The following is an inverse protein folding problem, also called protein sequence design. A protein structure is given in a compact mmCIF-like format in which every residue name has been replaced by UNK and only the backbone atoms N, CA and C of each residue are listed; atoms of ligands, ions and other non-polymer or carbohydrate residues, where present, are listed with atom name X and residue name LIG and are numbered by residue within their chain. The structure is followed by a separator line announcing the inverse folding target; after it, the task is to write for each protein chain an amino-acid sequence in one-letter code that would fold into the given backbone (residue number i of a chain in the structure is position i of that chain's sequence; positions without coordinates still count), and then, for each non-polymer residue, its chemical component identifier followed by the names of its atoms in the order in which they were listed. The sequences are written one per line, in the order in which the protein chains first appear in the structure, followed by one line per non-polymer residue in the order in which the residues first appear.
data_IF_228149474401
#
_entry.id   IF_228149474401
#
_cell.length_a   1.000
_cell.length_b   1.000
_cell.length_c   1.000
_cell.angle_alpha   90.00
_cell.angle_beta   90.00
_cell.angle_gamma   90.00
#
_symmetry.space_group_name_H-M   'P 1'
#
loop_
_entity.id
_entity.type
_entity.pdbx_description
1 polymer ?
#
# COMPACT_ATOMS: atom_id res chain seq x y z
N UNK A 1 14.96 22.36 28.18
CA UNK A 1 14.49 20.81 27.30
C UNK A 1 13.13 21.12 26.95
N UNK A 2 12.54 21.48 25.70
CA UNK A 2 11.02 21.17 25.64
C UNK A 2 10.74 19.66 24.85
N UNK A 3 10.17 19.10 26.00
CA UNK A 3 9.19 17.64 25.12
C UNK A 3 9.13 17.37 24.10
N UNK A 4 9.54 16.90 23.10
CA UNK A 4 8.38 16.66 22.02
C UNK A 4 7.40 15.72 22.06
N UNK A 5 6.84 15.98 22.97
CA UNK A 5 5.46 15.48 22.84
C UNK A 5 4.45 15.96 21.87
N UNK A 6 4.03 14.74 20.99
CA UNK A 6 3.41 14.51 19.88
C UNK A 6 2.25 14.78 20.38
N UNK A 7 1.01 16.37 19.44
CA UNK A 7 0.33 16.98 19.81
C UNK A 7 -1.06 15.90 19.89
N UNK A 8 -1.52 15.59 21.21
CA UNK A 8 -2.45 14.65 21.03
C UNK A 8 -3.88 14.42 20.26
N UNK A 9 -4.04 15.81 19.62
CA UNK A 9 -4.85 15.86 18.42
C UNK A 9 -4.29 14.86 17.26
N UNK A 10 -2.89 14.67 16.75
CA UNK A 10 -1.88 13.59 16.06
C UNK A 10 -2.15 12.12 16.50
N UNK A 11 -2.41 11.69 17.60
CA UNK A 11 -2.37 10.08 18.06
C UNK A 11 -3.25 9.22 17.22
N UNK A 12 -4.23 10.18 17.45
CA UNK A 12 -5.58 9.04 16.71
C UNK A 12 -5.81 9.05 15.23
N UNK A 13 -5.50 9.97 14.43
CA UNK A 13 -5.03 9.72 13.22
C UNK A 13 -4.07 8.94 12.64
N UNK A 14 -2.58 8.90 13.23
CA UNK A 14 -1.80 8.24 13.32
C UNK A 14 -1.52 6.96 13.61
N UNK A 15 -2.54 6.42 14.70
CA UNK A 15 -2.98 5.41 14.89
C UNK A 15 -3.60 4.87 14.05
N UNK A 16 -4.95 5.43 13.82
CA UNK A 16 -5.63 4.87 12.66
C UNK A 16 -4.85 4.32 10.99
N UNK A 17 -4.32 5.38 10.66
CA UNK A 17 -3.38 4.83 9.60
C UNK A 17 -2.20 3.85 9.88
N UNK A 18 -1.54 3.49 10.98
CA UNK A 18 -0.22 2.74 11.08
C UNK A 18 -1.61 1.35 11.54
N UNK A 19 -2.94 1.48 11.90
CA UNK A 19 -3.64 0.05 11.94
C UNK A 19 -4.19 -0.17 10.35
N UNK A 20 -4.57 0.69 9.60
CA UNK A 20 -4.81 0.72 8.04
C UNK A 20 -3.42 0.07 7.33
N UNK A 21 -2.54 0.56 7.69
CA UNK A 21 -1.34 0.22 6.74
C UNK A 21 -1.13 -1.23 7.28
N UNK A 22 -0.94 -1.90 8.58
CA UNK A 22 -0.86 -3.39 8.74
C UNK A 22 -2.17 -4.47 8.46
N UNK A 23 -3.30 -3.76 7.60
CA UNK A 23 -4.53 -4.62 7.48
C UNK A 23 -3.51 -4.82 5.36
N UNK A 24 -2.48 -4.13 5.43
CA UNK A 24 -2.31 -4.31 3.69
C UNK A 24 -1.95 -5.78 3.48
N UNK A 25 -0.82 -5.96 4.34
CA UNK A 25 -0.22 -7.33 4.15
C UNK A 25 -1.10 -8.36 3.92
N UNK A 26 -2.42 -8.74 5.33
CA UNK A 26 -3.32 -9.56 4.75
C UNK A 26 -4.25 -9.83 4.55
N UNK A 27 -4.32 -8.90 3.29
CA UNK A 27 -5.29 -8.35 2.40
C UNK A 27 -4.35 -9.05 0.95
N UNK A 28 -3.24 -9.06 1.02
CA UNK A 28 -2.35 -8.96 -0.20
C UNK A 28 -2.64 -10.54 0.11
N UNK A 29 -2.16 -11.16 0.94
CA UNK A 29 -1.89 -12.58 1.47
C UNK A 29 -3.51 -13.41 1.02
N UNK A 30 -4.92 -13.12 1.42
CA UNK A 30 -5.84 -13.19 1.27
C UNK A 30 -6.32 -13.57 -0.21
N UNK A 31 -6.04 -12.26 -1.26
CA UNK A 31 -6.23 -11.99 -2.57
C UNK A 31 -5.38 -12.76 -3.09
N UNK A 32 -3.84 -13.05 -3.11
CA UNK A 32 -3.44 -14.11 -3.37
C UNK A 32 -3.43 -15.94 -3.37
N UNK A 33 -4.02 -15.90 -2.08
CA UNK A 33 -4.43 -17.20 -1.66
C UNK A 33 -6.16 -17.46 -2.79
N UNK A 34 -7.26 -16.45 -3.04
CA UNK A 34 -7.86 -16.52 -3.98
C UNK A 34 -7.55 -16.25 -5.53
N UNK A 35 -6.49 -15.90 -5.79
CA UNK A 35 -5.97 -15.92 -6.65
C UNK A 35 -5.41 -17.19 -7.29
N UNK A 36 -4.73 -17.97 -6.08
CA UNK A 36 -4.66 -19.20 -6.96
C UNK A 36 -5.91 -20.32 -7.02
N UNK A 37 -6.69 -20.37 -6.09
CA UNK A 37 -8.17 -20.68 -6.38
C UNK A 37 -8.73 -20.61 -7.51
N UNK A 38 -9.23 -19.43 -7.47
CA UNK A 38 -9.56 -18.98 -9.10
C UNK A 38 -8.71 -18.73 -10.04
N UNK A 39 -7.24 -19.70 -10.35
CA UNK A 39 -7.11 -19.76 -11.36
C UNK A 39 -6.01 -18.37 -12.15
N UNK A 40 -6.81 -17.31 -11.77
CA UNK A 40 -5.99 -15.91 -12.27
C UNK A 40 -6.30 -14.92 -11.44
N UNK A 41 -5.42 -13.89 -11.51
CA UNK A 41 -4.88 -12.69 -10.76
C UNK A 41 -6.34 -11.62 -10.89
N UNK A 42 -6.44 -11.50 -12.11
CA UNK A 42 -7.66 -10.40 -12.54
C UNK A 42 -9.32 -10.89 -11.74
N UNK A 43 -9.56 -12.07 -11.91
CA UNK A 43 -10.41 -12.72 -11.10
C UNK A 43 -10.59 -12.62 -9.77
N UNK A 44 -8.98 -12.89 -8.86
CA UNK A 44 -9.22 -12.22 -7.81
C UNK A 44 -9.40 -10.82 -7.22
N UNK A 45 -8.68 -9.85 -8.32
CA UNK A 45 -9.08 -8.62 -8.39
C UNK A 45 -10.73 -8.03 -8.37
N UNK A 46 -11.12 -8.80 -8.97
CA UNK A 46 -12.64 -8.71 -9.50
C UNK A 46 -13.62 -9.12 -8.43
N UNK A 47 -13.24 -10.17 -7.70
CA UNK A 47 -14.16 -10.67 -6.57
C UNK A 47 -13.71 -9.91 -5.21
N UNK A 48 -12.04 -9.45 -5.06
CA UNK A 48 -11.74 -8.63 -3.97
C UNK A 48 -12.70 -7.35 -4.07
N UNK A 49 -12.95 -6.41 -4.97
CA UNK A 49 -13.45 -4.94 -5.13
C UNK A 49 -14.71 -5.16 -4.99
N UNK A 50 -15.78 -6.83 -5.54
CA UNK A 50 -17.10 -6.74 -5.15
C UNK A 50 -17.13 -7.31 -3.69
N UNK A 51 -16.53 -8.18 -2.83
CA UNK A 51 -16.56 -8.26 -1.28
C UNK A 51 -16.15 -6.45 -0.91
N UNK A 52 -15.09 -5.76 -0.70
CA UNK A 52 -15.15 -4.37 -0.10
C UNK A 52 -16.64 -3.68 -1.30
N UNK A 53 -17.14 -4.07 -2.00
CA UNK A 53 -18.61 -3.00 -2.33
C UNK A 53 -19.80 -3.62 -1.29
N UNK A 54 -19.59 -5.12 -1.64
CA UNK A 54 -20.59 -5.60 -0.41
C UNK A 54 -20.46 -5.37 0.64
N UNK A 55 -19.04 -5.29 1.57
CA UNK A 55 -18.79 -4.90 2.64
C UNK A 55 -19.56 -3.63 2.86
N UNK A 56 -19.14 -2.21 2.25
CA UNK A 56 -19.45 -0.84 2.16
C UNK A 56 -20.97 -0.34 2.22
N UNK A 57 -21.67 -1.19 1.64
CA UNK A 57 -23.29 -1.13 1.43
C UNK A 57 -23.50 -1.50 2.52
N UNK A 58 -23.68 -2.05 3.33
CA UNK A 58 -24.38 -2.40 4.92
C UNK A 58 -24.30 -1.14 5.84
N UNK A 59 -22.48 -1.13 5.55
CA UNK A 59 -22.17 0.61 6.50
C UNK A 59 -23.05 1.85 5.94
N UNK A 60 -22.76 2.06 5.01
CA UNK A 60 -24.02 3.18 4.10
C UNK A 60 -24.94 3.18 5.45
N UNK A 61 -25.91 1.63 5.01
CA UNK A 61 -27.17 2.13 5.39
C UNK A 61 -27.03 1.87 6.77
N UNK A 62 -26.40 1.03 7.75
CA UNK A 62 -26.17 1.65 8.70
C UNK A 62 -25.85 3.14 9.38
N UNK A 63 -24.78 3.65 8.79
CA UNK A 63 -24.49 4.94 9.07
C UNK A 63 -25.58 6.01 8.93
N UNK A 64 -26.31 5.48 8.13
CA UNK A 64 -27.51 6.36 7.33
C UNK A 64 -26.84 7.79 6.35
N UNK A 65 -25.73 7.25 5.74
CA UNK A 65 -25.43 7.69 5.16
C UNK A 65 -26.25 8.56 3.63
N UNK A 66 -26.58 9.47 3.41
CA UNK A 66 -27.36 9.88 1.87
C UNK A 66 -26.91 9.83 1.12
N UNK A 67 -27.73 9.48 0.02
CA UNK A 67 -27.25 9.31 -1.52
C UNK A 67 -26.40 10.13 -1.94
N UNK A 68 -25.94 10.03 -2.88
CA UNK A 68 -25.06 11.11 -3.38
C UNK A 68 -25.62 12.10 -4.17
N UNK A 69 -25.99 13.27 -4.05
CA UNK A 69 -26.43 14.49 -4.75
C UNK A 69 -25.34 14.61 -6.20
N UNK A 70 -25.86 14.02 -6.92
CA UNK A 70 -25.38 13.80 -8.38
C UNK A 70 -26.15 14.81 -8.97
N UNK A 71 -25.49 16.12 -8.74
CA UNK A 71 -25.58 17.10 -9.18
C UNK A 71 -24.46 17.14 -11.11
N UNK A 72 -25.62 17.18 -11.79
CA UNK A 72 -24.85 17.02 -13.18
C UNK A 72 -24.60 17.88 -13.71
N UNK A 73 -24.96 19.34 -13.08
CA UNK A 73 -24.51 20.55 -13.31
C UNK A 73 -23.33 21.33 -12.98
N UNK A 74 -22.66 20.15 -12.32
CA UNK A 74 -21.15 21.00 -11.88
C UNK A 74 -20.51 19.89 -12.39
N UNK A 75 -19.22 20.88 -13.03
CA UNK A 75 -17.90 20.22 -13.65
C UNK A 75 -17.02 19.45 -12.57
N UNK A 76 -16.98 18.35 -12.90
CA UNK A 76 -16.01 17.18 -12.59
C UNK A 76 -14.98 16.75 -13.21
N UNK A 77 -13.74 17.23 -12.88
CA UNK A 77 -12.77 16.86 -13.64
C UNK A 77 -12.45 15.18 -13.93
N UNK A 78 -12.18 15.17 -15.10
CA UNK A 78 -11.83 13.74 -14.93
C UNK A 78 -10.88 12.79 -14.35
N UNK A 79 -10.30 13.30 -13.88
CA UNK A 79 -9.02 12.87 -13.38
C UNK A 79 -9.37 12.01 -12.05
N UNK A 80 -10.95 12.51 -11.13
CA UNK A 80 -11.41 12.53 -10.04
C UNK A 80 -11.91 10.67 -10.00
N UNK A 81 -11.84 10.14 -11.37
CA UNK A 81 -12.02 8.45 -11.87
C UNK A 81 -11.13 7.94 -11.52
N UNK A 82 -9.93 8.19 -11.38
CA UNK A 82 -8.76 7.95 -11.63
C UNK A 82 -8.34 6.65 -10.66
N UNK A 83 -8.93 6.97 -9.65
CA UNK A 83 -8.60 6.25 -7.86
C UNK A 83 -9.13 4.72 -8.43
N UNK A 84 -9.89 4.70 -9.12
CA UNK A 84 -10.76 3.36 -9.47
C UNK A 84 -9.70 2.41 -9.79
N UNK A 85 -9.28 2.63 -11.14
CA UNK A 85 -8.27 2.56 -11.84
C UNK A 85 -6.98 2.27 -10.86
N UNK A 86 -6.24 3.12 -10.28
CA UNK A 86 -4.96 2.99 -9.92
C UNK A 86 -5.53 2.23 -8.83
N UNK A 87 -6.43 1.63 -8.02
CA UNK A 87 -7.26 0.66 -7.31
C UNK A 87 -6.76 -0.40 -7.74
N UNK A 88 -7.56 -0.95 -9.06
CA UNK A 88 -7.47 -2.49 -9.92
C UNK A 88 -5.72 -2.32 -9.86
N UNK A 89 -4.48 -1.45 -10.53
CA UNK A 89 -3.77 -1.61 -10.32
C UNK A 89 -2.89 -2.33 -9.38
N UNK A 90 -2.84 -1.48 -8.27
CA UNK A 90 -2.53 -1.60 -7.17
C UNK A 90 -3.11 -3.48 -6.42
N UNK A 91 -4.40 -3.57 -6.42
CA UNK A 91 -4.26 -4.77 -6.24
C UNK A 91 -3.51 -5.95 -7.02
N UNK A 92 -4.42 -5.67 -8.18
CA UNK A 92 -3.34 -6.71 -9.33
C UNK A 92 -1.81 -6.80 -8.68
N UNK A 93 -0.99 -5.56 -8.82
CA UNK A 93 0.60 -5.21 -9.00
C UNK A 93 0.79 -6.27 -7.25
N UNK A 94 -0.11 -6.28 -6.45
CA UNK A 94 0.12 -7.06 -5.36
C UNK A 94 0.05 -8.22 -4.91
N UNK A 95 -1.04 -8.96 -6.04
CA UNK A 95 -1.30 -10.50 -6.14
C UNK A 95 -0.01 -10.99 -7.46
N UNK A 96 0.62 -10.13 -8.19
CA UNK A 96 1.70 -10.40 -9.39
C UNK A 96 3.09 -10.70 -8.23
N UNK A 97 3.40 -9.55 -7.72
CA UNK A 97 4.62 -8.95 -6.82
C UNK A 97 4.87 -9.32 -5.52
N UNK A 98 3.63 -9.62 -4.38
CA UNK A 98 3.77 -10.26 -3.18
C UNK A 98 4.51 -11.28 -2.99
N UNK A 99 3.72 -12.84 -3.90
CA UNK A 99 4.74 -13.87 -3.75
C UNK A 99 6.17 -13.90 -4.45
N UNK A 100 6.14 -13.24 -4.90
CA UNK A 100 7.89 -13.19 -5.75
C UNK A 100 8.77 -11.85 -4.36
N UNK A 101 8.11 -11.36 -3.76
CA UNK A 101 9.50 -10.61 -2.94
C UNK A 101 8.68 -10.93 -2.07
N UNK A 102 8.13 -11.71 -1.29
CA UNK A 102 7.50 -12.16 0.01
C UNK A 102 6.88 -11.14 0.57
N UNK A 103 5.86 -10.85 1.81
CA UNK A 103 5.16 -10.02 1.86
C UNK A 103 5.92 -8.55 2.66
N UNK A 104 7.07 -9.02 3.51
CA UNK A 104 7.56 -7.94 3.82
C UNK A 104 8.28 -7.15 3.04
N UNK A 105 8.84 -7.51 1.34
CA UNK A 105 9.51 -7.08 0.21
C UNK A 105 8.64 -6.12 -0.34
N UNK A 106 7.69 -6.91 -0.30
CA UNK A 106 6.71 -6.01 -1.62
C UNK A 106 5.26 -4.90 -0.52
N UNK A 107 5.74 -5.03 0.59
CA UNK A 107 5.15 -3.91 1.58
C UNK A 107 6.38 -2.70 1.71
N UNK A 108 7.76 -2.83 1.72
CA UNK A 108 8.58 -2.26 1.47
C UNK A 108 9.04 -1.72 0.85
N UNK A 109 8.75 -2.11 -0.12
CA UNK A 109 8.58 -1.56 -1.92
C UNK A 109 7.80 -0.51 -2.33
N UNK A 110 6.29 -0.88 -2.03
CA UNK A 110 5.20 -0.06 -1.79
C UNK A 110 5.45 1.27 -0.97
N UNK A 111 5.59 1.24 0.51
CA UNK A 111 5.69 2.42 0.79
C UNK A 111 6.93 3.11 0.65
N UNK A 112 8.33 2.67 0.04
CA UNK A 112 9.24 3.51 -0.25
C UNK A 112 8.14 4.20 -1.53
N UNK A 113 7.43 3.60 -2.44
CA UNK A 113 6.76 4.33 -3.42
C UNK A 113 5.49 5.09 -3.25
N UNK A 114 5.19 5.14 -2.29
CA UNK A 114 3.89 5.97 -1.77
C UNK A 114 4.54 7.01 -1.02
N UNK A 115 5.58 6.95 -0.06
CA UNK A 115 6.58 8.06 -0.16
C UNK A 115 6.83 8.65 -0.30
N UNK A 116 7.43 8.39 -1.47
CA UNK A 116 8.05 9.27 -2.69
C UNK A 116 6.87 10.04 -3.40
N UNK A 117 5.91 8.98 -4.25
CA UNK A 117 4.91 9.85 -4.57
C UNK A 117 3.82 10.78 -3.76
N UNK A 118 3.83 10.77 -2.49
CA UNK A 118 3.34 11.45 -1.46
C UNK A 118 4.49 12.90 -1.60
N UNK A 119 5.14 12.52 -1.34
CA UNK A 119 6.56 14.04 -1.58
C UNK A 119 6.06 15.00 -2.74
N UNK A 120 5.95 14.29 -3.34
CA UNK A 120 5.67 14.73 -5.51
C UNK A 120 4.26 15.51 -4.98
N UNK A 121 3.48 14.70 -4.64
CA UNK A 121 2.01 15.21 -4.71
C UNK A 121 1.76 16.74 -3.69
N UNK A 122 2.50 16.35 -2.23
CA UNK A 122 2.20 17.62 -1.63
C UNK A 122 2.92 19.02 -2.11
N UNK A 123 4.47 18.67 -2.59
CA UNK A 123 4.80 19.88 -3.32
C UNK A 123 4.06 20.52 -4.32
N UNK A 124 3.45 19.98 -5.38
CA UNK A 124 3.26 20.34 -6.60
C UNK A 124 1.50 20.71 -5.99
N UNK A 125 1.09 20.28 -4.92
CA UNK A 125 -0.58 20.64 -4.38
C UNK A 125 -1.12 20.09 -5.61
N UNK A 126 -0.59 18.65 -5.82
CA UNK A 126 -1.58 17.55 -6.93
C UNK A 126 -2.93 17.31 -6.24
N UNK A 127 -3.94 16.38 -6.60
CA UNK A 127 -4.57 15.63 -6.68
C UNK A 127 -5.70 16.63 -5.47
N UNK A 128 -6.00 17.70 -5.43
CA UNK A 128 -6.37 18.43 -4.70
C UNK A 128 -5.87 18.71 -3.32
N UNK A 129 -5.30 18.22 -2.69
CA UNK A 129 -3.90 18.43 -1.84
C UNK A 129 -3.13 20.15 -1.50
N UNK A 130 -3.22 20.41 -0.66
CA UNK A 130 -2.38 21.59 -0.53
C UNK A 130 -1.32 21.63 -0.56
N UNK A 131 -0.19 22.55 -1.25
CA UNK A 131 0.99 22.41 -1.50
C UNK A 131 1.56 22.75 -0.59
N UNK A 132 2.68 21.95 0.17
CA UNK A 132 3.30 21.92 1.13
C UNK A 132 5.10 21.73 0.55
N UNK A 133 5.79 22.74 1.40
CA UNK A 133 7.57 22.96 0.56
C UNK A 133 8.01 21.41 1.28
N UNK A 134 8.99 20.79 0.67
CA UNK A 134 9.81 19.88 0.99
C UNK A 134 10.77 20.25 1.50
N UNK A 135 10.56 19.90 3.14
CA UNK A 135 11.65 20.39 4.54
C UNK A 135 13.08 19.18 3.77
N UNK A 136 14.18 19.05 4.46
CA UNK A 136 15.25 18.66 4.66
C UNK A 136 15.07 17.46 5.28
N UNK A 137 14.30 17.44 6.91
CA UNK A 137 13.61 16.71 7.36
C UNK A 137 12.79 15.76 6.74
N UNK A 138 11.90 16.17 5.95
CA UNK A 138 11.23 15.02 5.13
C UNK A 138 11.49 14.61 3.89
N UNK A 139 12.39 15.12 3.10
CA UNK A 139 13.46 14.29 2.18
C UNK A 139 14.28 12.83 2.99
N UNK A 140 15.20 13.74 3.86
CA UNK A 140 15.71 13.17 5.35
C UNK A 140 14.92 11.51 5.21
N UNK A 141 13.90 11.68 5.85
CA UNK A 141 12.95 10.76 6.82
C UNK A 141 12.50 9.29 4.97
N UNK A 142 12.31 10.57 3.87
CA UNK A 142 11.92 9.87 2.58
C UNK A 142 13.40 8.68 2.45
N UNK A 143 14.49 9.15 2.14
CA UNK A 143 15.81 8.53 2.21
C UNK A 143 16.06 7.38 2.99
N UNK A 144 15.57 7.36 4.18
CA UNK A 144 15.76 6.68 5.12
C UNK A 144 14.79 5.49 4.92
N UNK A 145 13.50 5.44 4.66
CA UNK A 145 12.78 4.57 4.17
C UNK A 145 13.24 4.13 3.08
N UNK A 146 13.72 4.55 1.96
CA UNK A 146 13.77 3.95 0.73
C UNK A 146 15.15 3.18 1.30
N UNK A 147 16.40 3.92 1.80
CA UNK A 147 17.32 2.60 2.67
C UNK A 147 16.94 1.66 3.59
N UNK A 148 15.99 1.50 4.17
CA UNK A 148 15.41 0.69 4.65
C UNK A 148 14.63 -0.77 3.72
N UNK A 149 13.83 -0.26 3.09
CA UNK A 149 13.63 -1.15 1.41
C UNK A 149 14.72 -1.65 0.74
N UNK A 150 15.24 -1.11 0.29
CA UNK A 150 16.96 -1.57 0.11
C UNK A 150 17.75 -2.66 0.75
N UNK A 151 17.78 -2.17 2.05
CA UNK A 151 18.38 -3.06 2.88
C UNK A 151 17.62 -4.38 3.22
N UNK A 152 16.21 -3.85 3.01
CA UNK A 152 15.25 -5.35 3.29
C UNK A 152 15.40 -6.05 2.02
N UNK A 153 15.59 -6.18 0.81
CA UNK A 153 15.37 -6.63 -0.52
C UNK A 153 17.32 -7.29 -0.85
N UNK A 154 17.81 -6.68 -0.41
CA UNK A 154 19.10 -6.85 0.08
C UNK A 154 19.24 -8.21 0.74
N UNK A 155 18.87 -8.02 2.29
CA UNK A 155 18.59 -9.37 2.92
C UNK A 155 18.27 -10.12 2.20
N UNK A 156 16.97 -10.11 1.99
CA UNK A 156 16.22 -11.41 0.97
C UNK A 156 17.04 -11.89 0.01
N UNK A 157 17.93 -11.41 -0.60
CA UNK A 157 18.64 -12.10 -2.02
C UNK A 157 19.71 -12.85 -1.06
N UNK A 158 20.28 -12.25 -0.11
CA UNK A 158 21.45 -13.55 0.10
C UNK A 158 20.88 -14.64 0.84
N UNK A 159 19.76 -14.26 1.22
CA UNK A 159 18.70 -15.83 2.38
C UNK A 159 18.39 -16.72 1.06
N UNK A 160 18.39 -15.93 0.04
CA UNK A 160 17.88 -16.79 -1.44
C UNK A 160 19.17 -17.67 -2.17
N UNK A 161 20.33 -17.04 -1.83
CA UNK A 161 21.34 -17.91 -2.33
C UNK A 161 21.08 -19.48 -1.98
N UNK A 162 21.25 -20.25 -2.73
CA UNK A 162 21.54 -21.93 -2.47
C UNK A 162 22.61 -22.00 -1.35
N UNK A 163 22.56 -22.14 -0.56
CA UNK A 163 23.50 -23.33 0.52
C UNK A 163 24.48 -24.19 -0.76
N UNK A 164 25.48 -23.95 -0.45
CA UNK A 164 26.53 -24.94 -1.38
C UNK A 164 26.46 -26.34 -0.61
N UNK A 165 25.43 -27.16 -1.20
CA UNK A 165 25.32 -28.22 -1.45
C UNK A 165 26.99 -29.01 -0.16
N UNK A 166 26.70 -29.67 0.98
CA UNK A 166 28.19 -30.02 1.36
C UNK A 166 28.66 -31.48 0.00
N UNK A 167 29.94 -31.33 0.27
CA UNK A 167 30.96 -32.28 -0.57
C UNK A 167 30.44 -33.55 -0.03
N UNK A 168 30.27 -33.67 -0.99
CA UNK A 168 29.48 -35.64 -1.11
C UNK A 168 30.46 -36.24 -0.17
N UNK A 169 30.56 -36.87 1.12
CA UNK A 169 31.91 -37.67 1.63
C UNK A 169 31.37 -38.91 1.09
N UNK A 170 32.86 -39.21 0.34
CA UNK A 170 33.32 -39.99 -0.37
C UNK A 170 33.56 -41.49 0.81
N UNK A 171 32.63 -42.02 0.84
CA UNK A 171 32.79 -43.51 1.46
C UNK A 171 33.44 -43.93 0.82
N UNK A 172 34.85 -44.49 2.03
CA UNK A 172 35.55 -45.30 1.50
C UNK A 172 35.47 -46.95 1.74
#
# INVERSE_FOLDING_TARGET
MSGTTLPTNLLLPLLTAVLAGAAIPFQAGANATLSRSLGHPLWATVVSLLVSLAAILPLLWLLRVPLPALSLSAPRPPWMWIGGVLGVFYITAALLMAPRLGAGGFIAAVVAGQVAAALAVDHFGLAGFAARALTPARVAGAALIVAGMVLMQWSAAHEARPQAAPPLQSGA
#
